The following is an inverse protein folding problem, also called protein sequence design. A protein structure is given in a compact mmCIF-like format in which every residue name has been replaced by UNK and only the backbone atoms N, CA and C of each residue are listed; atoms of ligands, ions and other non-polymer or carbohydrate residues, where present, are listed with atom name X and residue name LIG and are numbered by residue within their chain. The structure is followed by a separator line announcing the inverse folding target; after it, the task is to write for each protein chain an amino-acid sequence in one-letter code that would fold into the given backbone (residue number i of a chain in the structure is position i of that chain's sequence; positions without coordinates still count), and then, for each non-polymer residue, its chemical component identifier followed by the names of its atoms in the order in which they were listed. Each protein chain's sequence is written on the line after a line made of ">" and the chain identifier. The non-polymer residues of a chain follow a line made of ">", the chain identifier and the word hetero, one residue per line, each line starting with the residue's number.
data_IF_102242392125
#
_entry.id   IF_102242392125
#
_cell.length_a   1.000
_cell.length_b   1.000
_cell.length_c   1.000
_cell.angle_alpha   90.00
_cell.angle_beta   90.00
_cell.angle_gamma   90.00
#
_symmetry.space_group_name_H-M   'P 1'
#
loop_
_entity.id
_entity.type
_entity.pdbx_description
1 polymer ?
#
# COMPACT_ATOMS: atom_id res chain seq x y z
N UNK A 1 12.84 -14.22 -21.39
CA UNK A 1 13.43 -14.42 -20.59
C UNK A 1 13.21 -14.68 -19.38
N UNK A 2 13.59 -15.98 -18.97
CA UNK A 2 12.76 -16.47 -17.66
C UNK A 2 13.85 -16.14 -16.38
N UNK A 3 12.93 -15.56 -15.77
CA UNK A 3 13.53 -15.84 -14.17
C UNK A 3 12.97 -16.81 -13.59
N UNK A 4 14.13 -17.13 -12.73
CA UNK A 4 14.22 -18.27 -11.78
C UNK A 4 13.13 -17.65 -10.49
N UNK A 5 11.86 -18.01 -10.08
CA UNK A 5 11.13 -17.67 -9.30
C UNK A 5 11.55 -18.94 -8.37
N UNK A 6 12.13 -18.79 -6.84
CA UNK A 6 12.21 -20.16 -6.10
C UNK A 6 11.14 -20.92 -5.53
N UNK A 7 11.13 -22.28 -5.60
CA UNK A 7 9.92 -22.86 -6.04
C UNK A 7 8.74 -22.99 -4.47
N UNK A 8 9.46 -22.07 -3.42
CA UNK A 8 8.51 -21.94 -2.78
C UNK A 8 8.15 -20.51 -1.79
N UNK A 9 7.76 -19.69 -2.77
CA UNK A 9 6.95 -18.55 -1.81
C UNK A 9 5.86 -18.99 -1.70
N UNK A 10 5.76 -18.82 -0.61
CA UNK A 10 4.60 -19.12 0.47
C UNK A 10 4.28 -17.84 1.12
N UNK A 11 3.04 -17.12 0.16
CA UNK A 11 2.46 -15.78 0.67
C UNK A 11 1.88 -15.84 2.42
N UNK A 12 2.82 -14.98 2.62
CA UNK A 12 2.05 -14.80 4.54
C UNK A 12 1.42 -14.15 4.50
N UNK A 13 -0.16 -14.14 4.92
CA UNK A 13 -1.35 -13.21 5.21
C UNK A 13 -0.95 -12.52 6.26
N UNK A 14 -1.38 -11.91 6.89
CA UNK A 14 -1.42 -11.85 8.33
C UNK A 14 -2.99 -11.66 8.67
N UNK A 15 -2.91 -12.91 9.94
CA UNK A 15 -4.59 -13.31 10.31
C UNK A 15 -4.88 -12.34 11.18
N UNK A 16 -6.04 -12.28 11.72
CA UNK A 16 -6.52 -11.08 12.70
C UNK A 16 -5.42 -11.03 14.26
N UNK A 17 -4.90 -11.70 14.34
CA UNK A 17 -4.49 -11.65 15.87
C UNK A 17 -3.13 -11.90 15.62
N UNK A 18 -2.25 -11.65 14.27
CA UNK A 18 -0.93 -12.08 13.90
C UNK A 18 -0.46 -11.33 13.18
N UNK A 19 -0.39 -9.72 13.45
CA UNK A 19 0.14 -8.18 13.31
C UNK A 19 1.31 -8.22 14.20
N UNK A 20 2.49 -9.19 13.77
CA UNK A 20 4.04 -8.36 14.47
C UNK A 20 4.36 -7.49 14.32
N UNK A 21 3.75 -6.89 13.73
CA UNK A 21 4.12 -5.39 13.34
C UNK A 21 3.29 -4.56 13.86
N UNK A 22 2.73 -3.67 15.06
CA UNK A 22 1.88 -2.61 15.06
C UNK A 22 1.56 -1.54 14.57
N UNK A 23 2.88 -1.05 13.94
CA UNK A 23 3.16 -0.03 12.98
C UNK A 23 2.27 -0.33 11.69
N UNK A 24 2.42 -1.43 11.59
CA UNK A 24 1.96 -1.46 10.17
C UNK A 24 0.45 -1.81 10.27
N UNK A 25 0.40 -2.26 11.42
CA UNK A 25 -1.55 -2.73 11.37
C UNK A 25 -2.40 -0.92 11.79
N UNK A 26 -1.21 -0.09 12.83
CA UNK A 26 -1.95 0.75 12.91
C UNK A 26 -2.23 1.93 11.06
N UNK A 27 -1.00 1.54 10.44
CA UNK A 27 -0.64 2.55 9.04
C UNK A 27 -1.81 1.99 8.32
N UNK A 28 -1.91 0.48 8.08
CA UNK A 28 -3.05 0.28 6.99
C UNK A 28 -4.02 0.42 7.58
N UNK A 29 -4.71 0.38 8.85
CA UNK A 29 -6.21 0.63 9.57
C UNK A 29 -6.52 2.44 9.22
N UNK A 30 -5.43 2.93 9.39
CA UNK A 30 -5.81 4.61 9.14
C UNK A 30 -5.74 4.90 7.82
N UNK A 31 -5.08 4.33 6.84
CA UNK A 31 -5.13 4.55 5.17
C UNK A 31 -6.41 4.31 4.87
N UNK A 32 -6.73 3.10 4.98
CA UNK A 32 -8.68 2.73 4.41
C UNK A 32 -9.28 3.98 5.07
N UNK A 33 -8.80 4.13 6.52
CA UNK A 33 -10.02 5.90 7.59
C UNK A 33 -9.89 6.70 6.81
N UNK A 34 -8.63 7.23 6.07
CA UNK A 34 -8.51 8.33 5.64
C UNK A 34 -9.15 8.11 3.79
N UNK A 35 -8.84 7.07 3.09
CA UNK A 35 -8.73 6.88 1.64
C UNK A 35 -10.82 6.52 1.52
N UNK A 36 -11.72 6.39 2.94
CA UNK A 36 -13.14 6.66 3.17
C UNK A 36 -13.39 8.18 3.16
N UNK A 37 -12.49 9.14 3.15
CA UNK A 37 -13.22 10.62 3.80
C UNK A 37 -12.41 11.65 2.84
N UNK A 38 -13.14 12.16 1.54
CA UNK A 38 -12.82 13.24 0.76
C UNK A 38 -12.09 14.32 0.99
N UNK A 39 -12.81 14.71 2.37
CA UNK A 39 -11.91 15.79 3.20
C UNK A 39 -10.76 15.42 3.72
N UNK A 40 -10.19 14.32 3.25
CA UNK A 40 -8.69 13.83 4.06
C UNK A 40 -7.79 13.37 2.89
N UNK A 41 -7.93 13.85 1.34
CA UNK A 41 -7.52 13.90 0.59
C UNK A 41 -5.81 14.13 0.21
N UNK A 42 -5.84 15.16 0.81
CA UNK A 42 -4.26 15.31 0.88
C UNK A 42 -3.83 14.54 1.95
N UNK A 43 -4.36 14.15 2.92
CA UNK A 43 -3.33 13.18 3.93
C UNK A 43 -3.43 11.69 3.17
N UNK A 44 -4.25 11.57 2.30
CA UNK A 44 -4.21 10.19 1.73
C UNK A 44 -3.07 10.42 0.85
N UNK A 45 -2.46 11.34 -0.08
CA UNK A 45 -1.89 11.54 -0.94
C UNK A 45 -0.04 11.54 -0.34
N UNK A 46 -0.33 12.58 0.56
CA UNK A 46 0.31 12.59 1.75
C UNK A 46 1.30 10.92 2.50
N UNK A 47 0.49 9.81 2.19
CA UNK A 47 0.57 8.32 2.79
C UNK A 47 1.41 7.84 1.72
N UNK A 48 1.77 8.51 0.44
CA UNK A 48 2.79 7.60 -0.53
C UNK A 48 4.13 8.40 -0.90
N UNK A 49 4.55 7.81 -1.16
CA UNK A 49 6.32 7.98 -1.06
C UNK A 49 6.75 9.15 -3.07
N UNK A 50 7.35 10.05 -2.58
CA UNK A 50 7.55 11.09 -4.02
C UNK A 50 7.70 10.23 -5.61
N UNK A 51 7.88 8.76 -5.56
CA UNK A 51 8.46 8.34 -6.17
C UNK A 51 7.12 7.06 -6.41
N UNK A 52 6.28 7.06 -5.70
CA UNK A 52 5.14 6.36 -6.07
C UNK A 52 4.58 6.00 -7.05
N UNK A 53 4.51 5.20 -7.31
CA UNK A 53 3.28 4.11 -8.62
C UNK A 53 2.43 4.52 -8.59
N UNK A 54 1.00 5.01 -8.66
CA UNK A 54 -0.50 4.18 -8.15
C UNK A 54 -1.03 4.10 -9.46
N UNK A 55 -2.08 2.57 -8.81
CA UNK A 55 -2.76 2.48 -10.64
C UNK A 55 -4.30 1.78 -9.51
N UNK A 56 -5.38 2.66 -9.60
CA UNK A 56 -6.61 2.24 -9.27
C UNK A 56 -7.41 2.14 -10.60
N UNK A 57 -8.08 0.86 -10.93
CA UNK A 57 -8.52 0.49 -12.23
C UNK A 57 -7.82 0.54 -13.20
N UNK A 58 -8.33 1.37 -14.24
CA UNK A 58 -7.68 1.37 -15.33
C UNK A 58 -6.79 3.15 -15.33
N UNK A 59 -7.08 3.64 -14.20
CA UNK A 59 -6.01 4.74 -13.96
C UNK A 59 -5.18 4.74 -13.42
N UNK A 60 -4.14 5.74 -13.80
CA UNK A 60 -2.55 5.42 -13.16
C UNK A 60 -1.89 6.92 -12.84
N UNK A 61 -1.49 6.99 -11.71
CA UNK A 61 -0.67 7.78 -11.10
C UNK A 61 0.76 7.82 -10.93
N UNK A 62 1.93 8.95 -10.87
CA UNK A 62 3.46 8.39 -10.48
C UNK A 62 3.52 9.93 -10.14
N UNK A 63 4.11 9.47 -8.96
CA UNK A 63 4.58 10.45 -8.27
C UNK A 63 5.36 11.82 -8.91
N UNK A 64 5.17 13.26 -8.32
CA UNK A 64 5.73 14.16 -9.29
C UNK A 64 7.38 14.81 -8.80
N UNK A 65 7.94 13.80 -8.42
CA UNK A 65 9.74 13.92 -8.57
C UNK A 65 9.94 12.71 -9.70
N UNK A 66 10.27 13.35 -10.69
CA UNK A 66 10.88 12.80 -12.10
C UNK A 66 11.35 14.06 -12.59
#
# INVERSE_FOLDING_TARGET
>A
MAENIPDRYIPQYATADDWDDQDLQQFITNFYRISDNPEKNQQWVNSFTQEANVQIGADKAQGSKG
#
